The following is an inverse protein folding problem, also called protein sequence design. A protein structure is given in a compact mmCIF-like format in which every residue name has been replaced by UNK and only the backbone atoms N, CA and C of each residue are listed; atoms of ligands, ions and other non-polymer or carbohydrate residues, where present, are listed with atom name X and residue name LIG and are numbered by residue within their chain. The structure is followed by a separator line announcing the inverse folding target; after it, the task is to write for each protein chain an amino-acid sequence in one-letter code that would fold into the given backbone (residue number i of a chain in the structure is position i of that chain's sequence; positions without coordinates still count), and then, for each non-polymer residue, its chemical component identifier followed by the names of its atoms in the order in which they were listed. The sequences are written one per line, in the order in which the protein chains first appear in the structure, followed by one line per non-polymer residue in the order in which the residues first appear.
data_IF_285685550474
#
_entry.id   IF_285685550474
#
_cell.length_a   1.000
_cell.length_b   1.000
_cell.length_c   1.000
_cell.angle_alpha   90.00
_cell.angle_beta   90.00
_cell.angle_gamma   90.00
#
_symmetry.space_group_name_H-M   'P 1'
#
loop_
_entity.id
_entity.type
_entity.pdbx_description
1 polymer ?
#
# COMPACT_ATOMS: atom_id res chain seq x y z
N UNK A 1 -22.00 7.62 -19.11
CA UNK A 1 -21.19 8.22 -19.50
C UNK A 1 -19.58 7.68 -20.48
N UNK A 2 -18.98 8.72 -21.35
CA UNK A 2 -17.50 8.04 -21.93
C UNK A 2 -16.44 8.68 -20.78
N UNK A 3 -15.77 7.49 -20.23
CA UNK A 3 -14.67 7.78 -19.41
C UNK A 3 -13.56 7.10 -20.05
N UNK A 4 -12.19 7.90 -19.87
CA UNK A 4 -11.03 7.30 -19.92
C UNK A 4 -10.50 7.98 -18.85
N UNK A 5 -9.72 6.30 -18.62
CA UNK A 5 -8.40 5.77 -17.01
C UNK A 5 -7.44 5.94 -17.63
N UNK A 6 -6.54 7.18 -17.75
CA UNK A 6 -4.62 7.03 -18.07
C UNK A 6 -4.50 6.69 -16.86
N UNK A 7 -3.39 5.34 -17.22
CA UNK A 7 -2.54 4.80 -16.21
C UNK A 7 -3.41 3.17 -15.66
N UNK A 8 -3.15 1.73 -16.17
CA UNK A 8 -3.77 0.95 -15.85
C UNK A 8 -3.15 0.04 -14.73
N UNK A 9 -2.66 0.80 -13.62
CA UNK A 9 -1.77 0.38 -12.15
C UNK A 9 -3.02 -0.38 -11.48
N UNK A 10 -2.53 -0.52 -9.89
CA UNK A 10 -3.80 -1.10 -8.83
C UNK A 10 -4.56 0.18 -9.29
N UNK A 11 -4.42 1.58 -8.67
CA UNK A 11 -5.78 2.30 -8.68
C UNK A 11 -6.51 2.24 -10.03
N UNK A 12 -6.20 2.78 -11.08
CA UNK A 12 -6.75 3.10 -12.52
C UNK A 12 -6.80 1.88 -13.24
N UNK A 13 -6.70 0.85 -13.06
CA UNK A 13 -7.43 -0.80 -13.36
C UNK A 13 -8.99 -0.94 -12.66
N UNK A 14 -8.58 -1.07 -11.04
CA UNK A 14 -9.86 -1.23 -9.89
C UNK A 14 -10.78 -0.26 -10.91
N UNK A 15 -10.43 1.23 -10.99
CA UNK A 15 -11.22 2.59 -10.87
C UNK A 15 -12.22 2.07 -12.34
N UNK A 16 -11.26 1.66 -13.25
CA UNK A 16 -11.71 1.35 -14.87
C UNK A 16 -12.67 0.22 -15.00
N UNK A 17 -12.41 -1.01 -13.95
CA UNK A 17 -12.76 -2.04 -13.87
C UNK A 17 -14.61 -1.63 -13.25
N UNK A 18 -14.49 -1.07 -12.25
CA UNK A 18 -15.53 -0.96 -11.11
C UNK A 18 -16.52 0.16 -11.82
N UNK A 19 -16.13 1.11 -12.51
CA UNK A 19 -16.46 2.33 -13.42
C UNK A 19 -17.71 1.57 -14.90
N UNK A 20 -16.84 0.67 -15.25
CA UNK A 20 -17.52 -0.36 -16.21
C UNK A 20 -19.05 -1.19 -15.81
N UNK A 21 -18.78 -1.92 -14.30
CA UNK A 21 -19.73 -2.29 -13.29
C UNK A 21 -21.11 -1.13 -13.82
N UNK A 22 -21.01 0.14 -13.67
CA UNK A 22 -21.74 0.67 -13.00
C UNK A 22 -22.37 1.07 -14.67
N UNK A 23 -22.38 0.55 -15.92
CA UNK A 23 -22.85 0.87 -17.24
C UNK A 23 -22.42 1.96 -17.70
N UNK A 24 -21.02 2.42 -17.18
CA UNK A 24 -19.74 3.33 -17.89
C UNK A 24 -19.47 2.76 -19.04
N UNK A 25 -19.19 3.61 -20.01
CA UNK A 25 -18.07 2.90 -21.28
C UNK A 25 -16.50 3.79 -20.57
N UNK A 26 -16.25 2.53 -20.51
CA UNK A 26 -14.55 2.88 -19.77
C UNK A 26 -13.88 2.28 -20.96
N UNK A 27 -12.54 3.52 -21.05
CA UNK A 27 -11.32 2.90 -21.71
C UNK A 27 -10.37 3.32 -20.83
N UNK A 28 -9.86 2.21 -20.76
CA UNK A 28 -8.28 1.95 -19.73
C UNK A 28 -7.32 2.13 -20.99
N UNK A 29 -6.47 2.94 -20.51
CA UNK A 29 -5.48 3.62 -21.69
C UNK A 29 -4.17 3.35 -20.72
N UNK A 30 -3.13 2.92 -21.42
CA UNK A 30 -1.61 2.09 -20.80
C UNK A 30 -0.87 2.30 -21.82
N UNK A 31 0.08 3.36 -21.88
CA UNK A 31 1.61 3.10 -23.29
C UNK A 31 2.25 1.32 -23.07
N UNK A 32 1.88 0.82 -21.85
CA UNK A 32 2.42 -0.50 -21.71
C UNK A 32 1.72 -1.78 -22.57
N UNK A 33 1.88 -2.06 -23.60
CA UNK A 33 1.20 -3.07 -24.56
C UNK A 33 1.08 -3.99 -23.65
N UNK A 34 1.72 -5.04 -22.83
CA UNK A 34 1.98 -6.19 -22.30
C UNK A 34 1.14 -6.29 -21.00
N UNK A 35 1.17 -4.80 -20.50
CA UNK A 35 -0.28 -5.06 -19.16
C UNK A 35 -1.52 -4.80 -20.19
N UNK A 36 -1.55 -4.34 -21.43
CA UNK A 36 -3.41 -4.13 -22.19
C UNK A 36 -3.28 -5.24 -22.24
N UNK A 37 -2.27 -6.50 -23.02
CA UNK A 37 -2.75 -7.37 -23.72
C UNK A 37 -3.42 -8.82 -22.33
N UNK A 38 -2.15 -8.68 -21.30
CA UNK A 38 -2.89 -9.16 -20.02
C UNK A 38 -4.45 -9.20 -19.66
N UNK A 39 -4.83 -7.78 -19.80
CA UNK A 39 -5.87 -7.41 -19.41
C UNK A 39 -6.99 -7.84 -20.21
N UNK A 40 -6.37 -7.78 -21.61
CA UNK A 40 -7.59 -8.33 -22.96
C UNK A 40 -7.75 -9.73 -22.95
N UNK A 41 -6.85 -10.92 -21.95
CA UNK A 41 -6.90 -12.04 -21.86
C UNK A 41 -7.92 -12.80 -20.74
N UNK A 42 -8.10 -11.75 -20.08
CA UNK A 42 -9.24 -11.79 -19.16
C UNK A 42 -8.62 -12.95 -18.01
N UNK A 43 -7.49 -13.66 -18.21
CA UNK A 43 -6.33 -14.47 -17.72
C UNK A 43 -6.05 -14.06 -16.15
N UNK A 44 -6.68 -14.49 -14.67
CA UNK A 44 -6.37 -14.26 -13.51
C UNK A 44 -5.36 -14.03 -13.53
N UNK A 45 -4.08 -15.13 -13.98
CA UNK A 45 -2.75 -15.11 -13.84
C UNK A 45 -2.34 -14.21 -14.16
N UNK A 46 -2.20 -13.72 -15.73
CA UNK A 46 -2.03 -12.65 -16.13
C UNK A 46 -2.18 -11.37 -16.05
N UNK A 47 -3.65 -11.29 -15.27
CA UNK A 47 -4.20 -9.96 -14.95
C UNK A 47 -2.94 -9.61 -13.40
N UNK A 48 -2.99 -10.61 -12.53
CA UNK A 48 -2.67 -11.42 -11.23
C UNK A 48 -1.12 -10.65 -11.04
N UNK A 49 -0.31 -10.95 -12.23
CA UNK A 49 1.21 -10.31 -12.28
C UNK A 49 1.12 -8.88 -12.14
N UNK A 50 0.50 -8.37 -12.88
CA UNK A 50 0.48 -6.82 -12.35
C UNK A 50 -0.66 -6.15 -11.30
N UNK A 51 -1.42 -6.53 -11.40
CA UNK A 51 -2.17 -6.18 -10.41
C UNK A 51 -2.94 -7.45 -9.56
N UNK A 52 -2.63 -7.79 -8.37
CA UNK A 52 -2.94 -8.97 -7.72
C UNK A 52 -4.40 -8.63 -6.66
N UNK A 53 -5.70 -8.21 -7.47
CA UNK A 53 -6.92 -7.81 -6.18
C UNK A 53 -7.80 -8.88 -6.98
N UNK A 54 -8.05 -9.29 -5.32
CA UNK A 54 -9.13 -9.73 -5.70
C UNK A 54 -10.46 -9.50 -6.13
N UNK A 55 -11.52 -10.30 -6.86
CA UNK A 55 -12.74 -10.08 -7.72
C UNK A 55 -12.46 -9.19 -8.79
N UNK A 56 -11.21 -8.79 -9.24
CA UNK A 56 -10.86 -7.96 -10.24
C UNK A 56 -10.99 -8.62 -11.63
N UNK A 57 -9.97 -9.41 -11.77
CA UNK A 57 -10.32 -10.09 -12.94
C UNK A 57 -11.82 -10.89 -13.52
N UNK A 58 -12.56 -11.13 -12.30
CA UNK A 58 -13.97 -11.43 -12.68
C UNK A 58 -14.76 -10.25 -13.37
N UNK A 59 -14.69 -9.30 -12.64
CA UNK A 59 -15.15 -7.87 -13.74
C UNK A 59 -14.79 -7.16 -14.99
N UNK A 60 -13.32 -8.11 -14.99
CA UNK A 60 -12.27 -7.66 -16.66
C UNK A 60 -12.94 -8.68 -17.37
N UNK A 61 -13.23 -9.56 -16.85
CA UNK A 61 -13.95 -11.06 -18.23
C UNK A 61 -15.70 -10.41 -18.26
N UNK A 62 -16.19 -10.16 -17.31
CA UNK A 62 -17.20 -9.82 -17.84
C UNK A 62 -18.06 -8.57 -18.43
N UNK A 63 -17.30 -7.51 -18.08
CA UNK A 63 -17.17 -6.16 -18.90
C UNK A 63 -16.60 -5.74 -20.26
N UNK A 64 -15.46 -6.73 -20.25
CA UNK A 64 -14.43 -6.91 -21.58
C UNK A 64 -15.59 -6.43 -23.19
N UNK A 65 -14.76 -5.50 -24.22
CA UNK A 65 -15.48 -5.00 -25.09
C UNK A 65 -16.78 -5.16 -25.03
N UNK A 66 -17.52 -4.98 -23.82
CA UNK A 66 -18.75 -3.98 -23.57
C UNK A 66 -19.19 -2.53 -23.69
N UNK A 67 -18.33 -2.74 -21.86
CA UNK A 67 -18.37 -1.59 -21.18
C UNK A 67 -16.96 -0.88 -21.21
N UNK A 68 -15.62 -2.25 -20.77
CA UNK A 68 -14.33 -1.98 -20.78
C UNK A 68 -13.94 -2.41 -22.26
N UNK A 69 -12.75 -1.09 -22.14
CA UNK A 69 -12.21 -1.54 -23.50
C UNK A 69 -10.72 -1.01 -23.09
N UNK A 70 -9.64 -1.55 -23.50
CA UNK A 70 -8.14 -1.53 -23.21
C UNK A 70 -7.74 -1.13 -24.36
N UNK A 71 -6.84 0.04 -24.49
CA UNK A 71 -6.13 0.39 -25.52
C UNK A 71 -5.06 1.41 -25.19
N UNK A 72 -3.58 1.39 -26.20
CA UNK A 72 -2.52 2.65 -26.03
C UNK A 72 -3.06 3.21 -27.25
N UNK A 73 -4.15 3.66 -28.04
CA UNK A 73 -4.19 4.61 -28.73
C UNK A 73 -5.45 5.85 -28.12
N UNK A 74 -4.98 6.92 -27.52
CA UNK A 74 -5.89 7.95 -27.21
C UNK A 74 -6.34 8.91 -27.82
N UNK A 75 -5.24 8.51 -28.90
CA UNK A 75 -6.21 9.72 -30.27
C UNK A 75 -7.76 9.28 -30.79
N UNK A 76 -7.36 7.61 -30.71
CA UNK A 76 -9.04 7.15 -31.41
C UNK A 76 -9.69 7.54 -30.67
N UNK A 77 -10.29 7.80 -29.07
CA UNK A 77 -10.98 7.80 -28.18
C UNK A 77 -11.09 9.14 -27.49
N UNK A 78 -10.72 10.36 -28.13
CA UNK A 78 -10.38 11.01 -27.35
C UNK A 78 -11.82 12.31 -27.61
N UNK A 79 -12.75 12.07 -28.71
CA UNK A 79 -13.67 12.49 -29.27
C UNK A 79 -14.67 11.70 -27.93
N UNK A 80 -15.34 12.85 -27.74
CA UNK A 80 -16.97 12.51 -27.00
C UNK A 80 -16.93 12.00 -25.44
N UNK A 81 -15.59 12.33 -24.89
CA UNK A 81 -14.76 12.09 -23.71
C UNK A 81 -15.46 12.95 -22.52
N UNK A 82 -15.64 12.65 -21.38
CA UNK A 82 -16.57 13.10 -20.51
C UNK A 82 -16.20 13.78 -19.13
N UNK A 83 -15.01 13.02 -18.76
CA UNK A 83 -13.88 12.60 -17.83
C UNK A 83 -12.65 11.71 -18.13
N UNK A 84 -11.82 12.11 -17.73
CA UNK A 84 -10.46 11.82 -18.09
C UNK A 84 -9.53 11.53 -16.93
N UNK A 85 -9.26 10.15 -15.96
CA UNK A 85 -9.33 10.03 -14.98
C UNK A 85 -7.43 9.61 -14.71
N UNK A 86 -6.84 10.84 -14.18
CA UNK A 86 -5.24 10.62 -13.81
C UNK A 86 -4.97 9.72 -13.05
N UNK A 87 -4.44 8.44 -13.31
CA UNK A 87 -4.30 7.44 -12.23
C UNK A 87 -2.65 7.03 -12.32
N UNK A 88 -1.99 7.77 -12.94
CA UNK A 88 -0.36 7.86 -13.17
C UNK A 88 0.56 7.73 -12.04
N UNK A 89 1.59 7.44 -12.11
CA UNK A 89 2.60 6.81 -10.94
C UNK A 89 2.98 8.44 -10.49
N UNK A 90 3.60 8.61 -8.83
CA UNK A 90 4.38 9.84 -8.49
C UNK A 90 5.09 9.55 -7.55
N UNK A 91 6.17 8.65 -7.81
CA UNK A 91 7.49 8.21 -7.07
C UNK A 91 8.06 9.39 -6.21
N UNK A 92 8.36 9.18 -5.35
CA UNK A 92 9.05 9.49 -4.34
C UNK A 92 10.81 10.30 -4.92
N UNK A 93 10.93 11.49 -4.64
CA UNK A 93 12.20 11.79 -4.47
C UNK A 93 13.08 11.34 -3.65
N UNK A 94 14.51 11.68 -3.67
CA UNK A 94 14.72 11.68 -2.37
C UNK A 94 15.22 12.60 -1.29
N UNK A 95 14.63 13.94 -1.38
CA UNK A 95 13.97 14.87 -0.89
C UNK A 95 12.49 14.55 -0.35
N UNK A 96 11.95 13.51 -0.63
CA UNK A 96 10.89 13.55 -0.34
C UNK A 96 9.76 14.56 -0.86
N UNK A 97 9.68 14.85 -1.86
CA UNK A 97 8.90 15.12 -2.86
C UNK A 97 8.89 14.27 -3.84
N UNK A 98 7.67 14.78 -4.71
CA UNK A 98 7.13 14.22 -5.70
C UNK A 98 7.64 14.15 -7.02
N UNK A 99 8.03 13.21 -7.28
CA UNK A 99 8.29 13.36 -9.12
C UNK A 99 6.98 13.40 -9.66
N UNK A 100 6.50 14.83 -10.51
CA UNK A 100 5.35 14.87 -11.14
C UNK A 100 5.73 14.55 -12.98
N UNK A 101 6.85 14.25 -12.97
CA UNK A 101 7.60 14.46 -14.51
C UNK A 101 6.98 13.57 -15.38
N UNK A 102 6.98 12.41 -14.94
CA UNK A 102 5.83 11.22 -15.73
C UNK A 102 4.03 11.85 -16.04
N UNK A 103 3.64 12.44 -14.93
CA UNK A 103 2.51 13.01 -15.02
C UNK A 103 2.80 14.14 -15.76
N UNK A 104 3.00 14.93 -15.71
CA UNK A 104 2.70 16.40 -16.67
C UNK A 104 3.02 16.16 -18.21
N UNK A 105 4.09 14.93 -18.63
CA UNK A 105 4.43 14.36 -19.51
C UNK A 105 3.23 14.28 -20.42
N UNK A 106 2.37 13.23 -19.92
CA UNK A 106 0.69 12.80 -20.10
C UNK A 106 -0.05 13.53 -20.18
N UNK A 107 0.14 14.75 -19.27
CA UNK A 107 -1.01 15.80 -18.99
C UNK A 107 -0.45 16.97 -20.18
N UNK A 108 0.34 17.12 -20.54
CA UNK A 108 1.02 17.73 -22.12
C UNK A 108 0.44 17.57 -23.68
N UNK A 109 0.01 15.99 -23.27
CA UNK A 109 0.17 15.28 -24.48
C UNK A 109 -1.40 14.94 -24.86
N UNK A 110 -2.02 14.86 -23.58
CA UNK A 110 -3.84 14.81 -23.19
C UNK A 110 -4.37 16.84 -23.49
N UNK A 111 -3.34 17.61 -23.29
CA UNK A 111 -3.89 18.67 -23.62
C UNK A 111 -3.48 18.91 -25.68
N UNK A 112 -2.84 18.73 -25.90
CA UNK A 112 -2.59 18.96 -26.84
C UNK A 112 -3.61 18.19 -28.18
N UNK A 113 -4.24 17.48 -27.55
CA UNK A 113 -4.90 16.27 -28.42
C UNK A 113 -6.63 16.88 -28.03
N UNK A 114 -6.57 16.99 -26.58
CA UNK A 114 -7.66 18.05 -26.50
C UNK A 114 -7.75 19.68 -27.29
N UNK A 115 -6.87 19.96 -26.81
CA UNK A 115 -6.95 21.48 -28.12
C UNK A 115 -7.38 21.32 -29.69
N UNK A 116 -7.39 20.03 -30.29
CA UNK A 116 -7.47 19.78 -31.63
C UNK A 116 -8.61 19.49 -31.43
N UNK A 117 -9.24 18.55 -30.36
CA UNK A 117 -10.83 17.63 -30.50
C UNK A 117 -11.99 19.29 -30.79
N UNK A 118 -12.89 18.44 -31.83
CA UNK A 118 -13.99 18.55 -32.16
C UNK A 118 -14.93 18.76 -31.83
N UNK A 119 -15.43 17.99 -30.80
CA UNK A 119 -16.21 18.27 -29.84
C UNK A 119 -16.34 19.49 -28.80
N UNK A 120 -17.18 19.80 -28.61
CA UNK A 120 -17.06 21.45 -27.65
C UNK A 120 -18.33 21.13 -26.63
N UNK A 121 -18.61 19.32 -26.22
CA UNK A 121 -19.23 19.13 -24.60
C UNK A 121 -17.93 19.34 -23.75
N UNK A 122 -18.10 19.81 -22.79
CA UNK A 122 -16.94 19.50 -21.54
C UNK A 122 -16.25 18.49 -21.06
N UNK A 123 -15.25 18.65 -20.72
CA UNK A 123 -14.50 17.44 -19.99
C UNK A 123 -14.09 17.75 -18.55
N UNK A 124 -13.47 16.64 -17.96
CA UNK A 124 -13.14 16.96 -16.86
C UNK A 124 -11.86 15.83 -16.76
N UNK A 125 -10.88 16.75 -15.99
CA UNK A 125 -9.75 16.75 -16.22
C UNK A 125 -9.07 15.66 -14.65
N UNK A 126 -9.12 14.61 -14.06
CA UNK A 126 -9.76 14.23 -12.89
C UNK A 126 -8.30 13.73 -12.53
N UNK A 127 -7.94 14.04 -11.01
CA UNK A 127 -6.60 13.81 -10.57
C UNK A 127 -6.99 12.59 -9.73
N UNK A 128 -6.32 11.60 -9.97
CA UNK A 128 -7.02 10.08 -9.42
C UNK A 128 -5.57 9.90 -8.32
N UNK A 129 -4.38 10.09 -9.07
CA UNK A 129 -3.43 9.85 -8.48
C UNK A 129 -3.15 10.73 -7.30
N UNK A 130 -2.28 10.22 -6.12
CA UNK A 130 -2.03 11.15 -5.14
C UNK A 130 -1.12 11.94 -5.37
N UNK A 131 -1.44 13.43 -5.40
CA UNK A 131 -0.35 14.02 -5.92
C UNK A 131 -0.26 15.54 -4.95
N UNK A 132 0.74 16.21 -4.76
CA UNK A 132 0.72 17.36 -3.99
C UNK A 132 -0.34 18.20 -3.93
N UNK A 133 -0.83 19.07 -2.98
CA UNK A 133 -1.54 19.93 -2.87
C UNK A 133 -1.12 20.94 -3.59
N UNK A 134 -1.94 21.87 -4.88
CA UNK A 134 -2.29 23.06 -5.59
C UNK A 134 -1.65 21.70 -7.09
N UNK A 135 -1.62 20.76 -7.02
CA UNK A 135 -1.31 19.92 -8.39
C UNK A 135 -2.89 20.67 -9.40
N UNK A 136 -4.09 20.10 -8.79
CA UNK A 136 -5.19 20.74 -9.65
C UNK A 136 -5.08 21.87 -10.31
N UNK A 137 -4.35 23.10 -10.05
CA UNK A 137 -3.75 24.29 -10.35
C UNK A 137 -3.01 24.34 -11.20
N UNK A 138 -1.61 23.39 -11.39
CA UNK A 138 -0.90 23.53 -11.88
C UNK A 138 -1.43 22.79 -13.71
N UNK A 139 -2.26 21.94 -13.36
CA UNK A 139 -3.22 21.16 -14.25
C UNK A 139 -4.00 22.23 -15.27
N UNK A 140 -4.85 23.31 -14.49
CA UNK A 140 -5.49 24.47 -14.63
C UNK A 140 -5.05 25.05 -15.30
N UNK A 141 -3.78 25.52 -15.02
CA UNK A 141 -2.66 26.24 -15.85
C UNK A 141 -2.61 25.59 -17.09
N UNK A 142 -2.04 24.49 -17.57
CA UNK A 142 -1.65 23.78 -18.70
C UNK A 142 -2.94 23.32 -19.75
N UNK A 143 -3.95 23.40 -19.02
CA UNK A 143 -5.07 23.61 -19.70
C UNK A 143 -5.43 24.94 -20.46
N UNK A 144 -5.03 25.96 -19.90
CA UNK A 144 -5.28 27.39 -20.42
C UNK A 144 -3.77 27.68 -21.08
N UNK A 145 -2.78 27.22 -20.95
CA UNK A 145 -1.62 27.30 -21.69
C UNK A 145 -1.75 26.58 -23.48
N UNK A 146 -2.17 25.56 -22.76
CA UNK A 146 -2.79 25.19 -24.78
C UNK A 146 -4.04 25.35 -25.41
N UNK A 147 -4.62 26.14 -24.60
CA UNK A 147 -5.89 26.64 -24.89
C UNK A 147 -6.96 26.10 -25.29
N UNK A 148 -7.06 24.78 -24.12
CA UNK A 148 -7.79 23.89 -24.25
C UNK A 148 -9.47 24.22 -24.48
N UNK A 149 -10.54 24.09 -25.21
CA UNK A 149 -12.40 24.49 -25.37
C UNK A 149 -12.43 23.80 -24.22
N UNK A 150 -13.31 24.39 -22.92
CA UNK A 150 -14.22 23.74 -22.68
C UNK A 150 -13.93 22.62 -21.85
N UNK A 151 -12.42 22.91 -20.70
CA UNK A 151 -12.21 22.05 -20.11
C UNK A 151 -12.09 22.02 -18.69
N UNK A 152 -12.34 21.25 -17.75
CA UNK A 152 -12.76 21.71 -16.36
C UNK A 152 -11.15 20.75 -15.21
N UNK A 153 -10.84 20.89 -14.46
CA UNK A 153 -10.24 20.05 -13.39
C UNK A 153 -10.93 19.86 -12.22
N UNK A 154 -10.89 18.36 -11.57
CA UNK A 154 -11.29 17.69 -10.51
C UNK A 154 -10.45 17.01 -9.64
N UNK A 155 -10.15 17.51 -8.35
CA UNK A 155 -9.41 16.22 -7.71
C UNK A 155 -10.14 15.18 -7.09
N UNK A 156 -9.80 14.09 -6.93
CA UNK A 156 -10.82 13.02 -6.51
C UNK A 156 -10.09 11.52 -5.95
N UNK A 157 -9.48 12.13 -5.12
CA UNK A 157 -8.33 10.91 -4.58
C UNK A 157 -9.01 9.59 -4.02
N UNK A 158 -8.59 8.47 -4.40
CA UNK A 158 -9.10 7.36 -3.68
C UNK A 158 -8.38 7.09 -2.14
N UNK A 159 -8.88 5.70 -1.65
CA UNK A 159 -8.65 6.01 -0.38
C UNK A 159 -8.65 4.15 -0.62
N UNK A 160 -8.17 3.19 -1.85
CA UNK A 160 -8.30 1.87 -1.43
C UNK A 160 -6.95 0.89 -1.30
N UNK A 161 -7.45 0.04 -0.10
CA UNK A 161 -6.18 -0.85 0.26
C UNK A 161 -6.23 -2.11 -0.56
N UNK A 162 -4.64 -2.00 -1.09
CA UNK A 162 -4.37 -3.81 -1.75
C UNK A 162 -5.62 -4.35 -1.03
N UNK A 163 -5.72 -5.44 -1.78
CA UNK A 163 -6.53 -6.80 -1.20
C UNK A 163 -7.24 -6.69 -0.72
N UNK A 164 -8.18 -5.35 -1.07
CA UNK A 164 -9.64 -5.09 -1.04
C UNK A 164 -10.50 -4.20 -1.55
N UNK A 165 -9.60 -3.37 -2.73
CA UNK A 165 -9.58 -2.11 -3.50
C UNK A 165 -11.09 -2.72 -4.14
N UNK A 166 -11.40 -3.37 -4.68
CA UNK A 166 -12.62 -3.89 -5.50
C UNK A 166 -13.80 -3.90 -4.33
N UNK A 167 -13.87 -4.34 -3.43
CA UNK A 167 -15.14 -4.34 -2.54
C UNK A 167 -15.03 -2.75 -1.86
N UNK A 168 -14.01 -2.21 -1.68
CA UNK A 168 -13.68 -0.55 -1.36
C UNK A 168 -13.79 0.10 -2.17
N UNK A 169 -14.17 -0.37 -3.36
CA UNK A 169 -14.49 0.77 -4.49
C UNK A 169 -15.63 0.63 -4.97
N UNK A 170 -16.54 -0.68 -4.76
CA UNK A 170 -18.01 -0.64 -4.89
C UNK A 170 -18.53 -0.29 -3.61
N UNK A 171 -18.04 -0.03 -2.40
CA UNK A 171 -18.71 0.03 -1.25
C UNK A 171 -17.67 0.85 -0.31
N UNK A 172 -17.42 2.39 -1.03
CA UNK A 172 -16.24 3.26 -0.28
C UNK A 172 -17.03 3.61 1.29
N UNK A 173 -16.10 3.93 2.28
CA UNK A 173 -16.88 4.55 3.01
C UNK A 173 -17.01 6.34 2.55
N UNK A 174 -16.25 6.98 1.76
CA UNK A 174 -16.38 8.28 1.15
C UNK A 174 -15.64 8.31 -0.23
N UNK A 175 -16.49 9.39 -0.59
CA UNK A 175 -16.12 9.98 -2.11
C UNK A 175 -15.62 11.32 -1.91
N UNK A 176 -14.45 11.44 -2.04
CA UNK A 176 -14.26 13.14 -2.28
C UNK A 176 -13.82 13.57 -3.94
N UNK A 177 -14.77 14.84 -3.91
CA UNK A 177 -14.62 15.28 -5.20
C UNK A 177 -14.19 16.70 -4.93
N UNK A 178 -12.95 17.05 -5.10
CA UNK A 178 -12.74 18.50 -5.95
C UNK A 178 -12.79 19.15 -6.83
N UNK A 179 -13.63 20.14 -6.80
CA UNK A 179 -13.94 21.23 -7.95
C UNK A 179 -14.50 22.51 -7.77
N UNK A 180 -14.05 23.73 -8.55
CA UNK A 180 -14.50 24.87 -8.68
C UNK A 180 -15.72 25.23 -9.23
N UNK A 181 -16.33 24.29 -10.17
CA UNK A 181 -17.39 25.08 -10.89
C UNK A 181 -18.66 23.59 -10.91
N UNK A 182 -19.98 24.42 -10.80
CA UNK A 182 -21.01 23.49 -10.48
C UNK A 182 -20.97 22.57 -11.42
N UNK A 183 -20.72 23.26 -12.56
CA UNK A 183 -20.54 22.05 -14.03
C UNK A 183 -19.81 20.92 -13.50
N UNK A 184 -18.57 20.99 -13.23
CA UNK A 184 -17.16 19.77 -13.40
C UNK A 184 -18.04 18.95 -11.88
N UNK A 185 -18.37 19.68 -11.03
CA UNK A 185 -19.27 18.35 -9.85
C UNK A 185 -20.39 17.66 -10.30
N UNK A 186 -21.04 18.67 -11.49
CA UNK A 186 -22.13 17.51 -12.23
C UNK A 186 -21.83 16.32 -13.00
N UNK A 187 -20.88 16.75 -13.52
CA UNK A 187 -20.06 15.90 -14.11
C UNK A 187 -19.55 14.56 -13.48
N UNK A 188 -19.41 14.93 -12.59
CA UNK A 188 -18.74 13.90 -11.83
C UNK A 188 -19.48 12.91 -10.80
N UNK A 189 -20.91 14.13 -10.12
CA UNK A 189 -21.72 13.38 -10.17
C UNK A 189 -22.62 12.33 -10.77
N UNK A 190 -22.43 12.28 -11.86
CA UNK A 190 -23.04 11.51 -13.04
C UNK A 190 -22.35 9.92 -12.72
N UNK A 191 -21.29 10.35 -12.81
CA UNK A 191 -20.09 9.20 -12.65
C UNK A 191 -20.08 8.31 -11.91
N UNK A 192 -20.68 8.76 -10.19
CA UNK A 192 -20.26 8.61 -9.01
C UNK A 192 -22.47 8.42 -8.54
N UNK A 193 -23.02 8.13 -9.88
CA UNK A 193 -25.00 8.48 -9.69
C UNK A 193 -25.25 7.71 -8.35
N UNK A 194 -24.97 6.53 -8.18
CA UNK A 194 -24.92 5.70 -7.36
C UNK A 194 -24.74 5.98 -5.61
N UNK A 195 -23.83 6.76 -5.81
CA UNK A 195 -22.97 7.02 -4.30
C UNK A 195 -23.56 8.21 -3.81
N UNK A 196 -23.86 9.28 -4.62
CA UNK A 196 -24.08 11.17 -4.34
C UNK A 196 -25.36 10.88 -3.01
N UNK A 197 -26.59 10.15 -3.14
CA UNK A 197 -27.76 10.17 -2.06
C UNK A 197 -27.28 8.84 -1.33
N UNK A 198 -26.67 8.00 -1.07
CA UNK A 198 -26.39 6.63 -0.29
C UNK A 198 -26.24 6.74 1.07
N UNK A 199 -27.16 6.49 1.94
CA UNK A 199 -27.77 6.62 3.07
C UNK A 199 -25.93 6.35 3.90
N UNK A 200 -25.10 5.48 3.48
CA UNK A 200 -24.04 4.92 4.50
C UNK A 200 -22.53 5.73 3.80
N UNK A 201 -22.83 6.37 2.44
CA UNK A 201 -21.42 6.47 1.57
C UNK A 201 -21.38 8.05 1.98
N UNK A 202 -20.30 8.82 2.08
CA UNK A 202 -20.29 10.03 2.63
C UNK A 202 -19.72 10.83 1.39
N UNK A 203 -20.82 11.45 0.23
CA UNK A 203 -20.68 12.11 -0.91
C UNK A 203 -19.92 13.64 -0.31
N UNK A 204 -18.73 13.68 -0.68
CA UNK A 204 -17.84 15.22 0.13
C UNK A 204 -17.69 16.03 -1.20
N UNK A 205 -18.39 17.10 -1.38
CA UNK A 205 -17.77 18.12 -2.37
C UNK A 205 -16.99 19.48 -1.67
N UNK A 206 -15.97 19.97 -1.99
CA UNK A 206 -15.26 20.53 -1.90
C UNK A 206 -13.65 21.31 -3.01
N UNK A 207 -13.31 22.15 -1.92
CA UNK A 207 -12.32 22.50 -2.93
C UNK A 207 -10.97 21.56 -3.79
N UNK A 208 -10.00 21.35 -4.72
CA UNK A 208 -9.07 20.70 -5.27
C UNK A 208 -8.08 20.98 -3.92
N UNK A 209 -7.67 21.77 -3.55
CA UNK A 209 -6.69 21.44 -2.58
C UNK A 209 -6.85 20.90 -1.38
N UNK A 210 -8.43 21.18 -0.99
CA UNK A 210 -8.63 20.11 0.21
C UNK A 210 -9.14 18.75 0.02
N UNK A 211 -9.19 18.52 -1.17
CA UNK A 211 -9.64 17.23 -1.51
C UNK A 211 -8.03 16.59 -1.59
N UNK A 212 -6.94 17.15 -2.38
CA UNK A 212 -5.41 16.75 -2.13
C UNK A 212 -5.20 16.30 -0.79
N UNK A 213 -5.27 17.68 -0.01
CA UNK A 213 -5.17 17.59 1.12
C UNK A 213 -5.63 16.57 1.82
N UNK A 214 -7.15 16.72 2.10
CA UNK A 214 -7.82 14.86 2.87
C UNK A 214 -7.00 13.65 2.55
N UNK A 215 -6.27 13.28 1.42
CA UNK A 215 -5.61 12.24 1.00
C UNK A 215 -4.35 11.79 2.04
N UNK A 216 -3.61 12.84 1.81
CA UNK A 216 -2.31 13.36 2.69
C UNK A 216 -2.72 13.36 4.31
N UNK A 217 -3.77 13.92 4.56
CA UNK A 217 -3.97 13.74 6.15
C UNK A 217 -4.43 12.29 6.57
N UNK A 218 -5.57 11.72 5.96
CA UNK A 218 -5.41 10.57 6.32
C UNK A 218 -4.62 9.88 6.41
N UNK A 219 -4.17 9.42 5.19
CA UNK A 219 -2.86 8.52 4.91
C UNK A 219 -2.16 8.67 6.09
N UNK A 220 -1.33 10.11 6.44
CA UNK A 220 -0.36 10.15 7.72
C UNK A 220 -1.32 9.92 9.03
N UNK A 221 -2.49 10.38 9.26
CA UNK A 221 -2.85 9.76 10.32
C UNK A 221 -3.21 8.59 10.54
N UNK A 222 -3.61 7.51 9.86
CA UNK A 222 -3.39 6.29 10.18
C UNK A 222 -2.03 5.77 10.02
N UNK A 223 -1.21 6.18 9.77
CA UNK A 223 0.65 5.83 10.03
C UNK A 223 0.82 6.34 11.38
N UNK A 224 0.01 7.33 11.40
CA UNK A 224 0.33 8.18 13.58
C UNK A 224 -0.25 7.16 14.17
N UNK A 225 -1.56 6.35 13.87
CA UNK A 225 -2.09 5.66 14.65
C UNK A 225 -0.89 4.27 14.95
N UNK A 226 -0.57 3.38 13.66
CA UNK A 226 0.17 2.86 13.99
C UNK A 226 1.36 2.77 14.40
N UNK A 227 2.57 3.90 14.66
CA UNK A 227 3.28 4.22 14.83
C UNK A 227 3.19 4.83 16.48
N UNK A 228 1.70 5.50 16.78
CA UNK A 228 2.20 5.87 18.13
C UNK A 228 1.46 4.28 19.31
N UNK A 229 1.08 3.33 18.36
CA UNK A 229 0.94 1.84 19.02
C UNK A 229 2.57 1.48 19.54
N UNK A 230 3.40 1.38 17.98
CA UNK A 230 4.78 0.78 18.50
C UNK A 230 5.57 1.50 19.10
N UNK A 231 5.37 2.57 19.12
CA UNK A 231 6.31 3.57 19.92
C UNK A 231 5.86 3.84 21.17
N UNK A 232 4.75 3.60 21.45
CA UNK A 232 4.60 4.02 23.19
C UNK A 232 3.42 2.39 23.74
N UNK A 233 2.68 2.42 22.88
CA UNK A 233 2.03 0.79 23.71
C UNK A 233 2.72 -0.21 23.94
N UNK A 234 3.53 -0.63 22.43
CA UNK A 234 4.40 -2.08 22.66
C UNK A 234 5.33 -1.82 23.88
N UNK A 235 6.04 -0.41 23.99
CA UNK A 235 6.65 -0.11 24.87
C UNK A 235 6.59 -0.18 26.17
N UNK A 236 5.44 -0.24 26.69
CA UNK A 236 4.49 -0.66 27.95
C UNK A 236 4.61 -2.16 28.18
N UNK A 237 4.52 -2.80 27.52
CA UNK A 237 4.07 -4.26 27.37
C UNK A 237 5.38 -4.76 27.45
N UNK A 238 6.70 -4.21 26.76
CA UNK A 238 7.98 -4.80 26.47
C UNK A 238 8.88 -4.09 28.14
N UNK A 239 8.10 -3.02 28.60
CA UNK A 239 9.14 -2.21 30.16
C UNK A 239 8.63 -3.25 31.33
N UNK A 240 7.31 -3.34 31.36
CA UNK A 240 6.29 -3.48 32.45
C UNK A 240 5.85 -5.03 31.99
N UNK A 241 6.18 -6.06 32.38
CA UNK A 241 6.27 -7.26 33.31
C UNK A 241 4.30 -7.72 32.75
N UNK A 242 3.80 -7.13 33.61
CA UNK A 242 2.40 -7.18 34.07
C UNK A 242 1.71 -6.48 32.67
N UNK A 243 1.93 -5.97 32.12
CA UNK A 243 0.90 -5.43 30.78
C UNK A 243 0.88 -5.97 30.31
N UNK A 244 -0.44 -6.03 29.54
CA UNK A 244 -0.73 -7.15 28.93
C UNK A 244 -1.61 -6.18 27.32
N UNK A 245 -1.17 -6.19 26.02
CA UNK A 245 -1.32 -5.58 24.98
C UNK A 245 -2.79 -5.70 24.58
N UNK A 246 -3.49 -6.93 24.79
CA UNK A 246 -4.69 -7.15 24.40
C UNK A 246 -5.54 -6.40 25.09
N UNK A 247 -5.21 -6.45 26.68
CA UNK A 247 -5.98 -5.44 27.67
C UNK A 247 -6.06 -4.02 27.51
N UNK A 248 -4.66 -4.39 27.67
CA UNK A 248 -4.76 -2.01 26.97
C UNK A 248 -5.06 -2.03 25.84
N UNK A 249 -5.04 -2.31 24.82
CA UNK A 249 -6.00 -1.94 23.55
C UNK A 249 -7.50 -1.87 23.88
N UNK A 250 -7.90 -2.75 24.81
CA UNK A 250 -9.25 -3.14 24.63
C UNK A 250 -9.95 -1.53 25.97
N UNK A 251 -8.93 -1.45 26.91
CA UNK A 251 -9.53 -0.68 27.62
C UNK A 251 -9.42 0.88 26.69
N UNK A 252 -8.31 0.89 26.15
CA UNK A 252 -7.75 2.60 25.61
C UNK A 252 -9.02 2.79 24.31
N UNK A 253 -9.79 1.62 23.37
CA UNK A 253 -10.26 1.83 22.29
C UNK A 253 -11.97 1.51 23.06
N UNK A 254 -11.97 1.21 24.14
CA UNK A 254 -13.41 1.21 24.70
C UNK A 254 -13.80 2.70 25.00
N UNK A 255 -13.35 3.69 24.48
CA UNK A 255 -13.67 5.33 24.81
C UNK A 255 -13.94 5.46 22.90
N UNK A 256 -15.06 5.38 22.70
CA UNK A 256 -15.71 5.64 21.48
C UNK A 256 -14.70 7.04 20.69
N UNK A 257 -14.37 7.87 21.20
CA UNK A 257 -13.33 8.86 20.76
C UNK A 257 -12.29 8.34 19.64
N UNK A 258 -11.87 6.94 20.19
CA UNK A 258 -10.40 6.11 19.86
C UNK A 258 -10.77 5.19 18.99
N UNK A 259 -10.07 5.60 17.35
CA UNK A 259 -10.55 4.29 16.71
C UNK A 259 -9.67 2.99 17.17
N UNK A 260 -10.01 1.85 16.55
CA UNK A 260 -9.76 0.71 16.88
C UNK A 260 -9.20 0.38 15.98
N UNK A 261 -9.26 0.99 14.65
CA UNK A 261 -8.42 0.96 13.46
C UNK A 261 -7.21 1.33 14.33
N UNK A 262 -5.91 0.33 13.16
CA UNK A 262 -4.32 0.71 13.70
C UNK A 262 -3.97 0.80 15.17
N UNK A 263 -5.01 0.33 15.97
CA UNK A 263 -4.08 -0.24 17.36
C UNK A 263 -3.83 -1.52 16.97
N UNK A 264 -3.20 -1.87 16.92
CA UNK A 264 -2.41 -3.14 16.90
C UNK A 264 -0.39 -2.45 16.93
N UNK A 265 0.01 -3.71 17.44
CA UNK A 265 1.29 -3.82 17.22
C UNK A 265 2.17 -4.47 16.16
N UNK A 266 3.25 -3.91 15.94
CA UNK A 266 3.97 -4.85 14.24
C UNK A 266 5.48 -4.42 14.49
N UNK A 267 6.23 -5.09 13.41
CA UNK A 267 7.33 -4.47 13.19
C UNK A 267 7.17 -3.44 11.86
N UNK A 268 6.69 -2.63 11.93
CA UNK A 268 6.47 -1.30 10.99
C UNK A 268 4.96 -1.15 10.14
N UNK A 269 4.63 -0.26 9.72
CA UNK A 269 4.20 -0.32 8.79
C UNK A 269 4.89 -0.31 7.11
N UNK A 270 4.21 -0.90 5.83
CA UNK A 270 5.04 -1.04 4.68
C UNK A 270 4.20 -0.19 3.63
N UNK A 271 4.48 -0.79 2.66
CA UNK A 271 3.31 -0.48 1.01
C UNK A 271 3.69 0.99 0.75
N UNK A 272 3.07 1.01 -0.59
CA UNK A 272 3.56 1.67 -1.63
C UNK A 272 3.23 3.52 -1.16
N UNK A 273 2.29 3.78 0.12
CA UNK A 273 1.33 4.76 0.14
C UNK A 273 1.79 5.53 1.68
N UNK A 274 1.82 4.88 2.43
CA UNK A 274 2.33 5.82 4.05
C UNK A 274 4.11 6.26 4.09
N UNK A 275 4.94 5.41 3.28
CA UNK A 275 6.04 6.16 3.90
C UNK A 275 6.26 7.74 2.44
N UNK A 276 5.83 7.39 1.11
CA UNK A 276 5.78 8.19 0.70
C UNK A 276 4.89 9.84 1.01
N UNK A 277 3.49 9.23 1.38
CA UNK A 277 2.74 10.09 1.25
C UNK A 277 3.09 10.76 2.61
N UNK A 278 3.52 10.70 3.73
CA UNK A 278 3.90 11.56 4.93
C UNK A 278 5.61 12.10 4.63
N UNK A 279 6.24 11.73 3.90
CA UNK A 279 7.64 12.12 3.50
C UNK A 279 6.96 13.41 2.46
N UNK A 280 5.98 13.09 1.38
CA UNK A 280 5.57 14.37 0.51
C UNK A 280 5.06 15.55 0.99
N UNK A 281 4.13 15.38 2.81
CA UNK A 281 3.53 15.82 3.36
C UNK A 281 4.84 16.81 3.82
N UNK A 282 5.74 16.36 4.67
CA UNK A 282 6.85 16.61 5.04
C UNK A 282 7.71 17.61 4.00
N UNK A 283 7.59 17.18 3.02
CA UNK A 283 8.64 18.37 2.27
C UNK A 283 7.67 19.47 1.79
N UNK A 284 6.39 19.47 1.70
CA UNK A 284 5.07 20.66 1.33
C UNK A 284 5.07 21.48 2.31
N UNK A 285 5.34 20.77 3.43
CA UNK A 285 4.92 22.21 4.80
C UNK A 285 6.42 22.44 5.23
N UNK A 286 7.28 21.70 4.76
CA UNK A 286 8.94 22.40 4.93
C UNK A 286 8.85 23.80 3.87
N UNK A 287 9.06 23.55 2.48
CA UNK A 287 8.78 24.14 2.02
C UNK A 287 7.67 25.43 2.27
N UNK A 288 6.61 25.54 2.39
CA UNK A 288 6.22 26.36 2.98
C UNK A 288 6.30 27.26 4.87
N UNK A 289 7.67 26.80 4.76
CA UNK A 289 8.28 27.06 6.17
C UNK A 289 7.58 26.89 7.74
N UNK A 290 6.78 25.70 7.37
CA UNK A 290 5.67 25.06 8.75
C UNK A 290 6.81 23.90 9.56
N UNK A 291 6.42 23.83 10.72
CA UNK A 291 7.08 23.08 11.84
C UNK A 291 6.45 21.80 11.40
N UNK A 292 7.49 20.57 11.33
CA UNK A 292 6.74 19.14 10.85
C UNK A 292 7.46 18.09 11.82
N UNK A 293 8.08 18.55 12.80
CA UNK A 293 8.66 17.40 14.14
C UNK A 293 7.63 16.34 14.25
N UNK A 294 6.27 16.42 14.63
CA UNK A 294 5.59 15.51 14.45
C UNK A 294 5.55 14.30 13.66
N UNK A 295 5.66 14.97 12.24
CA UNK A 295 5.10 14.07 11.12
C UNK A 295 6.49 13.49 10.62
N UNK A 296 7.83 13.83 11.10
CA UNK A 296 9.17 13.51 11.00
C UNK A 296 9.30 12.36 12.51
N UNK A 297 8.94 12.53 13.38
CA UNK A 297 8.31 11.61 14.84
C UNK A 297 8.31 10.38 14.74
N UNK A 298 7.12 10.76 13.56
CA UNK A 298 5.84 9.53 13.03
C UNK A 298 6.16 8.83 12.22
N UNK A 299 7.36 9.39 11.21
CA UNK A 299 8.04 8.53 10.04
C UNK A 299 9.09 7.49 10.82
N UNK A 300 10.29 8.92 11.59
CA UNK A 300 11.34 7.75 12.24
C UNK A 300 10.95 6.69 12.92
N UNK A 301 9.82 6.40 13.81
CA UNK A 301 8.96 5.43 14.76
C UNK A 301 8.74 4.27 13.77
N UNK A 302 8.12 4.48 12.24
CA UNK A 302 8.13 3.56 11.75
C UNK A 302 9.22 3.11 11.11
N UNK A 303 10.28 3.66 10.52
CA UNK A 303 11.79 3.26 10.24
C UNK A 303 12.08 2.58 11.00
N UNK A 304 12.25 2.83 12.41
CA UNK A 304 12.89 2.42 13.44
C UNK A 304 12.22 0.97 13.34
N UNK A 305 10.93 1.10 13.75
CA UNK A 305 10.18 -0.26 13.91
C UNK A 305 10.59 -1.43 12.96
N UNK A 306 10.65 -1.54 11.99
CA UNK A 306 10.91 -2.23 11.00
C UNK A 306 12.56 -3.22 11.19
N UNK A 307 13.31 -2.61 11.82
CA UNK A 307 14.10 -3.25 12.45
C UNK A 307 14.29 -3.54 13.74
N UNK A 308 13.55 -2.89 14.78
CA UNK A 308 13.75 -2.96 16.18
C UNK A 308 13.59 -4.25 16.72
N UNK A 309 13.29 -5.40 16.09
CA UNK A 309 12.88 -6.94 16.91
C UNK A 309 14.41 -7.31 16.64
N UNK A 310 15.29 -7.07 15.73
CA UNK A 310 16.50 -7.68 15.56
C UNK A 310 17.55 -7.25 16.60
N UNK A 311 17.27 -5.85 16.86
CA UNK A 311 18.10 -5.18 17.74
C UNK A 311 17.73 -5.43 19.21
N UNK A 312 16.31 -5.63 19.36
CA UNK A 312 16.00 -6.89 20.97
C UNK A 312 15.97 -8.49 20.76
N UNK A 313 16.14 -8.87 20.16
CA UNK A 313 17.17 -10.21 20.03
C UNK A 313 18.34 -10.04 20.69
N UNK A 314 19.35 -9.08 19.69
CA UNK A 314 20.66 -8.95 20.22
C UNK A 314 21.09 -8.88 21.24
N UNK A 315 20.05 -7.79 21.99
CA UNK A 315 19.99 -7.18 23.65
C UNK A 315 19.33 -7.90 24.38
N UNK A 316 18.20 -8.56 24.56
CA UNK A 316 17.57 -9.30 25.37
C UNK A 316 18.01 -10.92 25.42
N UNK A 317 17.89 -11.63 23.80
CA UNK A 317 17.96 -12.71 23.57
C UNK A 317 20.06 -13.47 23.62
N UNK A 318 20.28 -12.19 24.01
CA UNK A 318 21.65 -12.21 23.50
C UNK A 318 22.53 -13.05 22.00
N UNK A 319 21.63 -12.69 21.13
CA UNK A 319 21.91 -13.33 19.82
C UNK A 319 22.50 -12.78 18.83
N UNK A 320 23.70 -13.39 18.31
CA UNK A 320 24.34 -13.11 17.39
C UNK A 320 24.14 -13.80 15.98
N UNK A 321 23.57 -12.77 14.91
CA UNK A 321 23.56 -13.82 13.86
C UNK A 321 24.20 -13.73 13.04
N UNK A 322 25.64 -13.58 13.05
CA UNK A 322 26.88 -14.07 12.50
C UNK A 322 26.99 -15.59 12.20
N UNK A 323 26.85 -16.07 10.89
CA UNK A 323 27.09 -17.57 11.06
C UNK A 323 25.70 -18.51 10.56
N UNK A 324 24.55 -17.56 11.16
CA UNK A 324 22.86 -18.10 11.16
C UNK A 324 22.51 -18.49 10.13
N UNK A 325 21.59 -19.33 10.38
CA UNK A 325 20.56 -19.26 8.80
C UNK A 325 19.29 -19.17 9.98
N UNK A 326 18.46 -18.32 9.08
CA UNK A 326 17.41 -16.89 9.69
C UNK A 326 15.89 -17.73 9.00
N UNK A 327 15.64 -18.46 9.33
CA UNK A 327 14.00 -18.63 8.38
C UNK A 327 13.01 -17.54 8.41
N UNK A 328 12.78 -16.23 7.36
CA UNK A 328 11.97 -15.48 7.17
C UNK A 328 10.83 -15.80 6.69
N UNK A 329 9.38 -15.67 7.65
CA UNK A 329 7.82 -15.92 6.87
C UNK A 329 7.50 -14.69 6.62
N UNK A 330 7.02 -14.50 5.98
CA UNK A 330 6.20 -13.42 4.97
C UNK A 330 7.47 -11.83 4.60
N UNK A 331 7.38 -11.81 3.17
CA UNK A 331 7.77 -11.01 2.26
C UNK A 331 6.81 -9.72 1.90
N UNK A 332 6.01 -9.94 1.85
CA UNK A 332 4.54 -8.41 1.59
C UNK A 332 4.42 -8.15 2.46
N UNK A 333 4.54 -6.80 2.38
CA UNK A 333 4.02 -5.70 3.63
C UNK A 333 2.62 -5.87 4.42
N UNK A 334 1.93 -6.74 3.88
CA UNK A 334 0.68 -7.43 4.57
C UNK A 334 -0.15 -8.40 3.75
N UNK A 335 -1.06 -9.55 4.20
CA UNK A 335 -1.67 -10.22 3.74
C UNK A 335 -2.63 -10.07 2.63
N UNK A 336 -2.67 -10.96 1.96
CA UNK A 336 -3.84 -10.94 1.00
C UNK A 336 -3.15 -10.07 -0.48
N UNK A 337 -2.01 -9.22 -0.37
CA UNK A 337 -0.74 -8.92 -1.76
C UNK A 337 0.36 -9.38 -1.79
N UNK A 338 0.88 -9.36 -3.16
CA UNK A 338 2.23 -9.35 -3.19
C UNK A 338 3.38 -8.62 -3.22
N UNK A 339 2.65 -7.50 -2.77
CA UNK A 339 3.19 -5.77 -3.08
C UNK A 339 4.41 -6.41 -1.67
N UNK A 340 5.81 -5.73 -2.39
CA UNK A 340 6.95 -5.33 -1.30
C UNK A 340 7.18 -4.21 -1.12
N UNK A 341 6.97 -3.20 -2.01
CA UNK A 341 6.56 -1.99 -1.57
C UNK A 341 7.39 -1.58 -0.05
N UNK A 342 8.22 -0.71 0.26
CA UNK A 342 8.03 -0.03 1.67
C UNK A 342 8.55 -1.65 2.47
N UNK A 343 8.30 -3.03 2.73
CA UNK A 343 7.89 -3.82 3.32
C UNK A 343 8.77 -3.97 4.49
N UNK A 344 8.40 -4.06 6.03
CA UNK A 344 9.10 -4.29 6.24
C UNK A 344 10.68 -5.44 6.30
N UNK A 345 10.03 -6.63 6.20
CA UNK A 345 10.50 -7.23 5.36
C UNK A 345 12.20 -7.69 4.69
N UNK A 346 12.08 -5.85 3.97
CA UNK A 346 12.98 -5.17 2.87
C UNK A 346 14.05 -5.05 4.18
N UNK A 347 13.73 -4.29 5.00
CA UNK A 347 14.70 -3.95 5.78
C UNK A 347 15.43 -5.08 6.76
N UNK A 348 14.61 -5.72 6.99
CA UNK A 348 14.62 -6.85 8.02
C UNK A 348 15.98 -8.06 7.26
N UNK A 349 15.27 -8.24 5.96
CA UNK A 349 16.41 -8.93 5.27
C UNK A 349 17.54 -8.27 5.34
N UNK A 350 18.22 -7.07 4.95
CA UNK A 350 19.31 -6.15 4.49
C UNK A 350 19.78 -6.05 5.97
N UNK A 351 19.09 -5.69 7.16
CA UNK A 351 19.38 -5.72 8.71
C UNK A 351 20.08 -7.25 8.67
N UNK A 352 19.43 -8.49 8.35
CA UNK A 352 19.80 -9.64 9.29
C UNK A 352 21.41 -10.01 8.27
N UNK A 353 21.64 -9.58 6.92
CA UNK A 353 22.77 -10.13 6.27
C UNK A 353 23.85 -9.29 6.74
N UNK A 354 23.48 -7.98 6.81
CA UNK A 354 24.51 -7.10 6.87
C UNK A 354 25.05 -7.25 8.44
N UNK A 355 24.83 -7.89 9.34
CA UNK A 355 24.49 -8.61 10.45
C UNK A 355 25.31 -9.57 10.57
N UNK A 356 25.67 -10.52 9.22
CA UNK A 356 26.40 -11.61 8.86
C UNK A 356 25.54 -13.05 8.91
N UNK A 357 24.13 -12.81 8.61
CA UNK A 357 23.80 -14.00 8.56
C UNK A 357 24.42 -15.00 7.16
N UNK A 358 23.96 -15.83 7.77
CA UNK A 358 24.94 -17.43 6.63
C UNK A 358 23.81 -17.23 5.23
N UNK A 359 22.44 -17.38 5.85
CA UNK A 359 21.22 -17.92 4.78
C UNK A 359 20.07 -17.05 5.57
N UNK A 360 19.54 -16.69 4.43
CA UNK A 360 18.07 -15.95 5.07
C UNK A 360 17.11 -17.28 4.22
N UNK A 361 16.19 -18.06 4.91
CA UNK A 361 15.42 -18.96 4.14
C UNK A 361 13.90 -18.29 4.16
N UNK A 362 13.07 -17.67 2.98
CA UNK A 362 12.41 -17.21 3.25
C UNK A 362 11.46 -17.70 2.20
N UNK A 363 9.65 -17.68 3.01
CA UNK A 363 9.13 -17.95 2.31
C UNK A 363 7.69 -17.20 2.50
N UNK A 364 6.92 -16.94 1.57
CA UNK A 364 5.74 -15.95 1.43
C UNK A 364 4.53 -16.38 0.23
N UNK A 365 3.36 -16.71 0.78
CA UNK A 365 2.33 -17.44 -0.16
C UNK A 365 1.99 -16.71 -1.60
N UNK A 366 2.35 -15.65 -1.69
CA UNK A 366 2.21 -15.20 -3.15
C UNK A 366 3.17 -14.15 -3.51
N UNK A 367 4.12 -13.34 -2.53
CA UNK A 367 5.00 -12.42 -2.71
C UNK A 367 6.99 -13.10 -3.71
N UNK A 368 6.72 -14.19 -3.94
CA UNK A 368 8.29 -15.03 -3.85
C UNK A 368 8.49 -14.13 -4.97
N UNK A 369 7.89 -14.38 -6.39
CA UNK A 369 8.16 -13.57 -7.41
C UNK A 369 8.55 -11.92 -7.68
N UNK A 370 7.78 -11.73 -6.53
CA UNK A 370 8.21 -10.03 -6.29
C UNK A 370 9.65 -10.24 -5.31
N UNK A 371 10.06 -10.91 -4.26
CA UNK A 371 10.97 -11.20 -3.92
C UNK A 371 12.54 -11.09 -4.56
N UNK A 372 12.14 -11.88 -5.31
CA UNK A 372 13.64 -12.09 -6.33
C UNK A 372 13.76 -10.68 -7.37
N UNK A 373 12.79 -9.71 -7.46
CA UNK A 373 13.01 -8.54 -8.29
C UNK A 373 13.65 -7.91 -7.03
N UNK A 374 13.46 -7.51 -5.59
CA UNK A 374 14.01 -6.65 -5.27
C UNK A 374 14.94 -7.23 -4.07
N UNK A 375 14.93 -8.40 -4.73
CA UNK A 375 16.58 -9.02 -3.96
C UNK A 375 17.33 -9.92 -4.78
N UNK A 376 17.32 -8.80 -5.99
CA UNK A 376 18.49 -9.59 -7.23
C UNK A 376 19.79 -9.35 -6.52
N UNK A 377 20.60 -10.36 -6.63
CA UNK A 377 21.88 -10.90 -6.86
C UNK A 377 22.53 -9.53 -7.84
N UNK A 378 22.49 -9.13 -8.50
CA UNK A 378 22.93 -8.35 -9.38
C UNK A 378 23.33 -6.46 -8.89
N UNK A 379 21.92 -6.71 -8.03
CA UNK A 379 22.02 -5.04 -7.56
C UNK A 379 22.96 -5.17 -5.70
N UNK A 380 23.12 -5.92 -5.31
CA UNK A 380 23.89 -6.57 -3.94
C UNK A 380 24.05 -8.21 -3.88
N UNK A 381 25.56 -8.55 -3.88
CA UNK A 381 25.69 -9.38 -3.99
C UNK A 381 25.12 -10.52 -2.74
N UNK A 382 24.89 -9.67 -1.77
CA UNK A 382 24.36 -10.38 -0.62
C UNK A 382 23.55 -10.96 -0.45
N UNK A 383 22.52 -10.95 -1.39
CA UNK A 383 21.62 -11.02 -1.90
C UNK A 383 21.22 -12.85 -2.20
N UNK A 384 22.41 -13.14 -2.93
CA UNK A 384 23.04 -14.54 -2.92
C UNK A 384 22.47 -15.79 -2.05
N UNK A 385 22.47 -15.63 -0.39
CA UNK A 385 22.34 -15.71 0.44
C UNK A 385 20.82 -16.08 0.32
N UNK A 386 20.14 -15.13 0.13
CA UNK A 386 18.87 -15.72 -0.07
C UNK A 386 17.68 -17.30 -0.61
N UNK A 387 17.51 -18.14 0.20
CA UNK A 387 16.89 -19.14 -0.64
C UNK A 387 15.18 -19.00 -0.04
N UNK A 388 14.72 -19.40 -1.43
CA UNK A 388 13.31 -18.96 -1.38
C UNK A 388 12.61 -20.69 -1.40
N UNK A 389 11.84 -20.50 -0.69
CA UNK A 389 10.96 -22.20 -0.28
C UNK A 389 9.34 -21.99 -0.42
N UNK A 390 8.89 -23.20 -0.52
CA UNK A 390 7.44 -23.49 -1.23
C UNK A 390 6.29 -23.46 -0.21
N UNK A 391 7.08 -23.73 1.29
CA UNK A 391 6.76 -23.90 2.81
C UNK A 391 7.05 -22.95 3.80
N UNK A 392 6.44 -22.65 4.69
CA UNK A 392 6.80 -22.50 6.31
C UNK A 392 7.56 -23.58 6.42
N UNK A 393 6.99 -24.74 6.40
CA UNK A 393 8.20 -25.80 7.23
C UNK A 393 9.25 -25.95 6.22
N UNK A 394 9.67 -25.93 5.11
CA UNK A 394 10.68 -26.32 4.18
C UNK A 394 11.59 -24.88 4.64
N UNK A 395 11.37 -23.89 4.99
CA UNK A 395 11.99 -22.59 5.05
C UNK A 395 12.30 -22.86 6.67
N UNK A 396 11.81 -23.70 7.98
CA UNK A 396 12.20 -23.60 8.81
C UNK A 396 13.27 -24.75 9.20
N UNK A 397 12.99 -25.64 8.25
CA UNK A 397 14.08 -26.99 8.61
C UNK A 397 15.47 -26.13 8.04
N UNK A 398 16.36 -26.45 9.30
CA UNK A 398 17.85 -26.35 9.20
C UNK A 398 17.80 -25.29 9.50
N UNK A 399 16.87 -24.07 9.60
CA UNK A 399 17.02 -22.76 10.30
C UNK A 399 17.77 -22.85 11.91
N UNK A 400 18.62 -21.51 12.66
CA UNK A 400 18.44 -21.49 13.36
C UNK A 400 17.41 -20.48 14.54
N UNK A 401 16.59 -19.71 13.74
CA UNK A 401 15.77 -19.39 14.44
C UNK A 401 14.93 -18.69 13.40
N UNK A 402 13.43 -18.46 13.84
CA UNK A 402 12.27 -17.86 13.28
C UNK A 402 11.99 -16.00 13.22
N UNK A 403 11.92 -15.36 12.03
CA UNK A 403 11.70 -14.53 11.94
C UNK A 403 10.30 -14.07 11.36
N UNK A 404 9.32 -13.81 11.94
CA UNK A 404 7.84 -13.21 11.65
C UNK A 404 7.47 -12.22 11.20
N UNK A 405 7.34 -11.61 9.64
CA UNK A 405 7.11 -10.25 8.91
C UNK A 405 5.87 -10.32 8.54
N UNK A 406 5.07 -10.72 8.13
CA UNK A 406 3.90 -10.57 7.35
C UNK A 406 2.73 -11.47 8.31
N UNK A 407 1.34 -11.05 8.09
CA UNK A 407 0.10 -11.50 9.50
C UNK A 407 -0.30 -12.48 8.31
N UNK A 408 0.15 -13.13 7.84
CA UNK A 408 -0.27 -14.35 6.99
C UNK A 408 -1.68 -15.74 7.33
N UNK A 409 -2.86 -15.50 7.30
CA UNK A 409 -3.45 -16.36 8.45
C UNK A 409 -3.04 -17.90 8.77
N UNK A 410 -2.44 -18.53 7.74
CA UNK A 410 -1.37 -19.80 7.79
C UNK A 410 -0.46 -19.53 9.23
N UNK A 411 0.34 -18.47 8.92
CA UNK A 411 1.19 -18.37 10.36
C UNK A 411 0.68 -18.26 11.69
N UNK A 412 -0.49 -18.11 12.07
CA UNK A 412 -1.44 -18.36 13.42
C UNK A 412 -1.37 -20.21 14.07
N UNK A 413 -0.93 -20.75 12.79
CA UNK A 413 -0.95 -22.24 13.58
C UNK A 413 0.76 -22.83 13.36
N UNK A 414 1.58 -21.74 13.56
CA UNK A 414 2.94 -22.47 13.38
C UNK A 414 3.62 -23.34 14.45
N UNK A 415 3.14 -23.36 15.70
CA UNK A 415 3.64 -23.79 16.97
C UNK A 415 4.00 -25.17 16.60
N UNK A 416 3.05 -25.78 16.55
CA UNK A 416 3.47 -27.70 15.68
C UNK A 416 4.25 -27.86 14.88
N UNK A 417 4.33 -26.93 14.19
CA UNK A 417 5.26 -26.70 12.86
C UNK A 417 6.94 -26.71 13.27
N UNK A 418 6.86 -25.54 13.97
CA UNK A 418 7.92 -25.48 14.97
C UNK A 418 8.66 -26.48 15.80
N UNK A 419 7.26 -27.16 16.63
CA UNK A 419 7.96 -28.38 17.37
C UNK A 419 8.35 -29.71 16.35
N UNK A 420 7.54 -29.73 15.56
CA UNK A 420 8.02 -30.96 14.51
C UNK A 420 9.20 -30.38 13.64
N UNK A 421 9.67 -29.40 13.39
CA UNK A 421 10.36 -29.38 12.29
C UNK A 421 12.13 -28.89 12.77
N UNK A 422 12.11 -28.05 14.40
CA UNK A 422 13.39 -27.31 14.77
C UNK A 422 13.21 -27.86 16.28
N UNK A 423 14.28 -27.98 16.74
CA UNK A 423 14.72 -28.61 18.17
C UNK A 423 14.97 -27.08 19.02
N UNK A 424 14.78 -27.22 20.14
CA UNK A 424 15.70 -26.09 21.34
C UNK A 424 16.82 -26.69 21.53
N UNK A 425 17.72 -25.67 21.91
CA UNK A 425 17.26 -23.59 21.85
C UNK A 425 17.15 -23.26 20.55
N UNK A 426 16.02 -22.73 20.33
CA UNK A 426 15.55 -22.13 18.80
C UNK A 426 14.74 -20.46 19.27
N UNK A 427 14.94 -19.53 18.65
CA UNK A 427 14.47 -17.82 18.72
C UNK A 427 13.24 -18.04 18.29
N UNK A 428 12.22 -18.14 17.92
CA UNK A 428 11.39 -17.59 17.17
C UNK A 428 11.14 -15.89 17.41
N UNK A 429 10.96 -14.96 16.94
CA UNK A 429 10.91 -13.19 16.61
C UNK A 429 9.80 -13.54 15.82
N UNK A 430 8.53 -13.03 16.42
CA UNK A 430 7.25 -12.47 15.72
C UNK A 430 6.95 -11.10 15.79
N UNK A 431 7.41 -10.55 14.91
CA UNK A 431 6.84 -9.39 14.15
C UNK A 431 5.22 -8.58 14.25
N UNK A 432 4.74 -10.07 14.18
CA UNK A 432 3.21 -9.43 13.76
C UNK A 432 2.22 -10.81 14.78
N UNK A 433 2.33 -11.23 16.02
CA UNK A 433 1.93 -11.95 17.25
C UNK A 433 1.02 -12.72 16.48
N UNK A 434 2.16 -13.67 15.70
CA UNK A 434 1.61 -14.64 15.01
C UNK A 434 1.23 -16.12 15.68
N UNK A 435 1.92 -16.28 16.95
CA UNK A 435 1.60 -17.34 17.81
C UNK A 435 0.68 -16.96 18.97
N UNK A 436 -0.15 -17.80 18.85
CA UNK A 436 -1.52 -17.19 20.10
C UNK A 436 -1.06 -18.24 20.79
N UNK A 437 -0.60 -19.29 21.27
CA UNK A 437 0.12 -20.05 22.62
C UNK A 437 1.98 -20.33 22.52
N UNK A 438 2.31 -18.98 22.09
CA UNK A 438 3.71 -18.95 22.72
C UNK A 438 3.87 -19.36 24.11
N UNK A 439 3.46 -19.49 24.85
CA UNK A 439 3.94 -19.53 26.34
C UNK A 439 4.25 -21.52 26.52
N UNK A 440 3.21 -21.89 25.72
CA UNK A 440 3.66 -23.36 25.23
C UNK A 440 4.93 -23.86 24.76
N UNK A 441 4.97 -23.02 23.76
CA UNK A 441 6.09 -23.13 23.46
C UNK A 441 7.53 -22.85 24.39
N UNK A 442 7.48 -21.70 24.88
CA UNK A 442 8.13 -21.25 25.80
C UNK A 442 8.85 -22.84 26.75
N UNK A 443 7.41 -22.91 27.40
CA UNK A 443 7.51 -24.34 28.77
C UNK A 443 8.43 -25.63 27.84
N UNK A 444 8.33 -25.73 26.60
CA UNK A 444 8.89 -26.73 25.79
C UNK A 444 10.55 -26.61 25.35
N UNK A 445 11.08 -25.15 25.69
CA UNK A 445 12.55 -24.88 25.73
C UNK A 445 12.71 -23.99 24.42
N UNK A 446 11.62 -23.34 23.77
CA UNK A 446 11.75 -22.26 22.74
C UNK A 446 11.87 -20.79 23.78
N UNK A 447 12.79 -19.69 22.96
CA UNK A 447 12.42 -18.40 23.24
C UNK A 447 12.01 -17.68 22.13
N UNK A 448 10.86 -16.89 22.99
CA UNK A 448 10.31 -16.39 22.24
C UNK A 448 10.18 -14.62 22.56
N UNK A 449 9.85 -13.58 21.41
CA UNK A 449 10.37 -12.56 21.38
C UNK A 449 9.39 -11.82 20.23
N UNK A 450 8.35 -10.84 21.04
CA UNK A 450 7.45 -10.52 20.09
C UNK A 450 6.91 -8.57 20.54
N UNK A 451 6.78 -7.96 19.60
CA UNK A 451 6.62 -6.48 19.84
C UNK A 451 5.24 -6.31 20.58
N UNK A 452 5.59 -5.60 21.86
CA UNK A 452 4.49 -5.19 23.23
C UNK A 452 4.53 -6.48 24.01
N UNK A 453 5.50 -7.34 23.83
CA UNK A 453 5.62 -8.04 25.25
C UNK A 453 7.32 -8.21 25.44
N UNK A 454 7.53 -8.31 26.75
CA UNK A 454 8.96 -8.76 27.26
C UNK A 454 9.70 -10.12 26.62
N UNK A 455 11.21 -10.17 26.39
CA UNK A 455 11.80 -11.58 26.14
C UNK A 455 11.07 -12.41 27.10
N UNK A 456 10.44 -13.65 26.40
CA UNK A 456 10.14 -14.77 27.31
C UNK A 456 11.62 -16.02 26.82
N UNK A 457 12.54 -16.32 27.81
CA UNK A 457 13.45 -17.38 27.65
C UNK A 457 13.05 -18.39 27.83
N UNK A 458 13.79 -19.70 27.48
CA UNK A 458 13.40 -21.10 27.43
C UNK A 458 13.34 -21.28 28.82
N UNK A 459 12.14 -21.81 29.48
CA UNK A 459 11.84 -22.74 31.01
C UNK A 459 12.59 -24.13 30.64
#
# INVERSE_FOLDING_TARGET
MKIIVAGTGFVGLTHAAVCSEYGHEVYAYDIDQRKLNAYRSADPEQIGHYVNEPGLPSIIAENKDRYLFFTSDIESIIEGTDAIFLCLPTPPNHDGSSDLSYYFKAVDHLCTLLARRQDTRRVVLVNKSTVPIGTARQLEHKLREYEVPNAGVASNPEFLPEGDAVEKSRRPDRVVVGADTEEDFRIIRRIYSQFVNHVRIRYIETTPETAEGIKYVANTLLLTYISFWNGVGARLGETFSNVRMEDLKRGVTADNRISTWGSYVSNGAGGSCFGKDIQSLIYQLKTAGQPTDMLQAVYGINEYQKTYLIDRATREAGVRFNHKKVALLGLAFKQRTNDMRDASSLKVVETLLARGANEIRAYDPVAIGEAKRFFNPEHNYLFEKIHYFDSAREALAGSDMLFISTDWEEFRGLSRTIEQTVKPPYLVIDGRRMIPDFQELTERGYGYIAVGSGYMSPK
#
